data_IF_527550068155
#
_entry.id   IF_527550068155
#
_cell.length_a   1.000
_cell.length_b   1.000
_cell.length_c   1.000
_cell.angle_alpha   90.00
_cell.angle_beta   90.00
_cell.angle_gamma   90.00
#
_symmetry.space_group_name_H-M   'P 1'
#
loop_
_entity.id
_entity.type
_entity.pdbx_description
1 polymer ?
#
# COMPACT_ATOMS: atom_id res chain seq x y z
N UNK A 1 4.50 3.62 4.87
CA UNK A 1 4.45 2.22 4.05
C UNK A 1 5.47 1.68 2.41
N UNK A 2 5.71 3.29 2.34
CA UNK A 2 6.55 2.96 1.21
C UNK A 2 8.29 2.86 1.31
N UNK A 3 8.46 2.90 2.70
CA UNK A 3 9.80 2.38 3.28
C UNK A 3 9.26 0.53 3.40
N UNK A 4 8.55 0.15 4.24
CA UNK A 4 8.10 -1.28 3.71
C UNK A 4 8.27 -2.11 2.38
N UNK A 5 7.79 -0.81 1.45
CA UNK A 5 7.37 -1.77 -0.43
C UNK A 5 8.85 -1.66 -0.70
N UNK A 6 10.35 -0.54 -0.46
CA UNK A 6 11.40 -0.62 -0.58
C UNK A 6 11.93 -1.36 -0.09
N UNK A 7 11.90 -1.89 1.20
CA UNK A 7 12.55 -3.02 1.64
C UNK A 7 12.20 -4.42 1.14
N UNK A 8 11.07 -4.55 0.63
CA UNK A 8 10.89 -5.87 -0.42
C UNK A 8 11.50 -5.53 -1.59
N UNK A 9 11.11 -4.49 -2.06
CA UNK A 9 11.65 -4.41 -3.77
C UNK A 9 13.26 -4.83 -3.68
N UNK A 10 13.90 -4.69 -2.82
CA UNK A 10 15.69 -4.73 -2.59
C UNK A 10 15.37 -6.04 -2.25
N UNK A 11 15.03 -6.88 -1.42
CA UNK A 11 14.96 -8.07 -1.21
C UNK A 11 14.88 -9.27 -2.43
N UNK A 12 13.60 -8.53 -3.22
CA UNK A 12 13.19 -9.11 -4.30
C UNK A 12 14.39 -8.42 -5.91
N UNK A 13 15.39 -7.77 -5.29
CA UNK A 13 16.04 -7.94 -6.35
C UNK A 13 15.88 -6.63 -7.27
N UNK A 14 15.19 -5.97 -7.16
CA UNK A 14 14.16 -5.63 -8.36
C UNK A 14 14.84 -3.55 -8.05
N UNK A 15 14.45 -3.01 -9.07
CA UNK A 15 14.36 -1.63 -8.88
C UNK A 15 12.98 -1.15 -8.35
N UNK A 16 13.46 -0.31 -7.11
CA UNK A 16 11.92 0.39 -6.23
C UNK A 16 11.19 1.22 -7.72
N UNK A 17 10.19 1.14 -7.55
CA UNK A 17 9.06 2.88 -8.03
C UNK A 17 9.04 3.57 -6.92
N UNK A 18 8.95 5.07 -7.56
CA UNK A 18 9.25 6.16 -7.37
C UNK A 18 7.24 5.75 -6.18
N UNK A 19 7.92 6.91 -5.12
CA UNK A 19 6.87 7.07 -4.43
C UNK A 19 5.21 7.42 -4.73
N UNK A 20 5.43 7.65 -6.06
CA UNK A 20 4.16 8.57 -6.33
C UNK A 20 3.43 7.04 -7.05
N UNK A 21 4.17 6.27 -7.88
CA UNK A 21 3.97 5.22 -8.37
C UNK A 21 3.48 4.47 -7.06
N UNK A 22 3.65 3.93 -5.98
CA UNK A 22 3.38 3.29 -5.27
C UNK A 22 2.34 3.62 -4.48
N UNK A 23 2.00 5.09 -4.12
CA UNK A 23 0.71 5.78 -4.04
C UNK A 23 -0.75 5.01 -5.38
N UNK A 24 0.07 5.73 -5.92
CA UNK A 24 -1.02 4.91 -7.09
C UNK A 24 -1.82 3.98 -7.09
N UNK A 25 -0.83 2.84 -7.20
CA UNK A 25 -1.16 1.49 -6.82
C UNK A 25 -1.98 1.30 -5.47
N UNK A 26 -1.22 1.73 -4.54
CA UNK A 26 -1.94 1.85 -3.26
C UNK A 26 -3.85 2.56 -3.01
N UNK A 27 -3.86 3.49 -4.35
CA UNK A 27 -5.13 4.17 -4.06
C UNK A 27 -5.76 3.30 -5.15
N UNK A 28 -5.32 2.54 -6.21
CA UNK A 28 -5.86 1.53 -6.92
C UNK A 28 -6.67 0.06 -6.37
N UNK A 29 -5.61 0.36 -5.58
CA UNK A 29 -5.76 -1.43 -4.60
C UNK A 29 -7.07 -0.87 -3.60
N UNK A 30 -7.57 0.15 -3.35
CA UNK A 30 -8.26 0.93 -2.90
C UNK A 30 -9.42 0.47 -3.29
N UNK A 31 -9.11 1.36 -4.46
CA UNK A 31 -10.52 1.14 -5.32
C UNK A 31 -11.36 0.05 -5.62
N UNK A 32 -10.07 -0.96 -5.96
CA UNK A 32 -10.44 -2.38 -6.07
C UNK A 32 -11.24 -3.07 -5.07
N UNK A 33 -11.51 -2.53 -3.41
CA UNK A 33 -11.94 -2.80 -2.34
C UNK A 33 -10.85 -4.01 -1.67
N UNK A 34 -9.36 -3.92 -2.12
CA UNK A 34 -8.59 -4.90 -1.75
C UNK A 34 -8.29 -4.31 -0.32
N UNK A 35 -7.75 -2.88 -0.07
CA UNK A 35 -7.30 -1.91 0.93
C UNK A 35 -8.87 -0.98 1.04
N UNK A 36 -8.55 -0.46 2.38
CA UNK A 36 -9.16 0.81 2.28
C UNK A 36 -8.03 2.11 3.01
N UNK A 37 -8.24 3.09 2.54
CA UNK A 37 -7.07 4.21 2.13
C UNK A 37 -7.86 5.51 3.22
N UNK A 38 -7.46 5.15 4.45
CA UNK A 38 -8.13 6.78 5.13
C UNK A 38 -7.10 7.88 5.52
N UNK A 39 -7.27 8.92 4.95
CA UNK A 39 -6.96 10.49 5.21
C UNK A 39 -7.07 10.65 6.74
N UNK A 40 -5.68 10.51 7.54
CA UNK A 40 -5.63 11.49 8.77
C UNK A 40 -4.86 12.99 8.67
N UNK A 41 -5.71 13.45 8.94
CA UNK A 41 -5.66 15.08 9.32
C UNK A 41 -5.66 15.22 10.57
N UNK A 42 -3.99 15.52 11.06
CA UNK A 42 -3.81 15.75 12.42
C UNK A 42 -4.18 17.43 12.79
N UNK A 43 -5.15 17.59 12.87
CA UNK A 43 -5.30 19.26 12.97
C UNK A 43 -5.00 20.28 13.63
N UNK A 44 -3.33 19.81 13.90
CA UNK A 44 -2.53 21.19 14.90
C UNK A 44 -1.12 20.74 13.98
N UNK A 45 -0.57 20.51 12.92
CA UNK A 45 0.17 20.84 12.18
C UNK A 45 1.34 19.63 12.09
N UNK A 46 0.77 18.38 12.63
CA UNK A 46 1.74 16.97 12.51
C UNK A 46 1.30 16.48 11.24
N UNK A 47 1.18 17.41 10.15
CA UNK A 47 0.92 16.94 8.52
C UNK A 47 -0.25 16.14 8.57
N UNK A 48 -0.47 15.53 7.41
CA UNK A 48 -1.14 14.49 7.29
C UNK A 48 -1.01 13.04 6.51
N UNK A 49 -1.34 12.02 7.06
CA UNK A 49 -0.69 10.94 6.36
C UNK A 49 -1.86 9.67 6.08
N UNK A 50 -1.89 8.86 5.24
CA UNK A 50 -2.67 7.74 5.08
C UNK A 50 -2.47 6.41 6.01
N UNK A 51 -3.58 5.85 6.58
CA UNK A 51 -3.56 4.40 7.03
C UNK A 51 -4.08 3.75 5.57
N UNK A 52 -3.62 2.88 5.80
CA UNK A 52 -3.94 1.75 4.70
C UNK A 52 -3.85 0.09 5.13
N UNK A 53 -5.33 -0.65 5.17
CA UNK A 53 -5.49 -1.38 6.35
C UNK A 53 -5.94 -2.47 5.11
N UNK A 54 -5.94 -3.63 5.61
CA UNK A 54 -6.76 -5.10 4.36
C UNK A 54 -8.33 -5.40 4.55
N UNK A 55 -8.52 -5.07 3.34
CA UNK A 55 -10.46 -5.20 3.73
C UNK A 55 -10.74 -6.69 3.42
N UNK A 56 -9.85 -7.53 3.43
CA UNK A 56 -9.56 -9.27 3.34
C UNK A 56 -8.64 -10.02 4.14
N UNK A 57 -8.31 -11.11 4.43
CA UNK A 57 -7.88 -11.98 5.56
C UNK A 57 -6.50 -11.82 4.18
N UNK A 58 -5.27 -11.68 4.84
CA UNK A 58 -3.42 -11.82 3.94
C UNK A 58 -4.11 -13.13 3.18
N UNK A 59 -4.35 -14.27 3.58
CA UNK A 59 -4.02 -15.56 2.97
C UNK A 59 -4.67 -15.76 1.76
N UNK A 60 -5.84 -14.59 1.98
CA UNK A 60 -6.92 -14.68 0.55
C UNK A 60 -6.44 -13.83 -0.73
N UNK A 61 -5.83 -12.93 0.29
CA UNK A 61 -4.91 -11.68 -0.90
C UNK A 61 -3.77 -12.66 -1.61
N UNK A 62 -3.11 -12.89 -0.54
CA UNK A 62 -2.08 -14.02 -1.50
C UNK A 62 -2.39 -15.21 -2.14
N UNK A 63 -3.66 -15.61 -2.38
CA UNK A 63 -3.94 -16.71 -3.21
C UNK A 63 -4.56 -16.44 -4.49
N UNK A 64 -4.97 -15.24 -4.15
CA UNK A 64 -5.14 -14.04 -5.29
C UNK A 64 -3.97 -13.67 -6.09
N UNK A 65 -2.58 -13.88 -5.82
CA UNK A 65 -1.74 -13.16 -6.32
C UNK A 65 -0.83 -14.45 -7.07
N UNK A 66 -1.22 -15.54 -6.63
CA UNK A 66 -0.11 -16.56 -6.60
C UNK A 66 -1.30 -17.69 -8.23
N UNK A 67 -2.41 -16.67 -8.42
CA UNK A 67 -3.17 -17.49 -9.66
C UNK A 67 -2.98 -16.66 -11.12
N UNK A 68 -1.91 -15.13 -10.90
CA UNK A 68 -1.96 -14.98 -12.19
C UNK A 68 -0.47 -15.27 -12.92
#
# INVERSE_FOLDING_TARGET
MYDAYQRVAKQADTTPLSYDCVQRLLKEQAFLGVTESTHKGSGHGEGSYRVHRLLRSPEIVTRGLDGQ
#
